data_IF_976809127916
#
_entry.id   IF_976809127916
#
_cell.length_a   1.000
_cell.length_b   1.000
_cell.length_c   1.000
_cell.angle_alpha   90.00
_cell.angle_beta   90.00
_cell.angle_gamma   90.00
#
_symmetry.space_group_name_H-M   'P 1'
#
loop_
_entity.id
_entity.type
_entity.pdbx_description
1 polymer ?
#
# COMPACT_ATOMS: atom_id res chain seq x y z
N UNK A 1 2.79 0.52 17.26
CA UNK A 1 3.90 0.53 16.18
C UNK A 1 4.89 1.42 16.61
N UNK A 2 5.67 0.75 17.44
CA UNK A 2 7.24 1.41 17.88
C UNK A 2 8.27 1.18 16.76
N UNK A 3 9.48 1.80 16.51
CA UNK A 3 10.46 1.36 15.50
C UNK A 3 10.89 -0.19 15.37
N UNK A 4 10.60 -0.70 16.26
CA UNK A 4 11.09 -2.18 15.59
C UNK A 4 9.85 -2.74 15.26
N UNK A 5 8.50 -3.21 15.63
CA UNK A 5 7.40 -3.73 14.86
C UNK A 5 7.71 -2.69 13.18
N UNK A 6 8.44 -1.67 12.93
CA UNK A 6 8.40 -0.43 11.62
C UNK A 6 9.54 -2.06 10.76
N UNK A 7 10.87 -2.03 11.24
CA UNK A 7 11.94 -2.54 10.70
C UNK A 7 11.24 -4.12 10.35
N UNK A 8 10.89 -4.78 11.36
CA UNK A 8 10.39 -6.25 11.38
C UNK A 8 10.07 -6.27 10.09
N UNK A 9 8.61 -5.93 9.77
CA UNK A 9 7.59 -5.25 8.63
C UNK A 9 8.17 -5.33 7.05
N UNK A 10 9.69 -4.53 6.85
CA UNK A 10 10.28 -4.34 5.89
C UNK A 10 10.94 -5.28 5.96
N UNK A 11 11.94 -5.91 6.87
CA UNK A 11 12.50 -7.08 6.78
C UNK A 11 11.65 -8.68 6.30
N UNK A 12 10.19 -9.01 6.89
CA UNK A 12 9.79 -10.00 5.82
C UNK A 12 8.70 -9.43 4.60
N UNK A 13 9.19 -8.42 4.41
CA UNK A 13 8.63 -7.56 2.68
C UNK A 13 9.75 -8.09 2.02
N UNK A 14 10.98 -8.06 2.14
CA UNK A 14 12.04 -8.27 1.42
C UNK A 14 12.58 -9.74 1.70
N UNK A 15 12.27 -10.68 2.16
CA UNK A 15 11.99 -11.73 2.06
C UNK A 15 10.82 -12.14 1.37
N UNK A 16 10.20 -12.12 1.10
CA UNK A 16 8.67 -11.91 0.50
C UNK A 16 9.08 -11.90 -0.95
N UNK A 17 9.58 -10.39 -1.29
CA UNK A 17 10.03 -10.24 -2.59
C UNK A 17 11.22 -9.99 -2.97
N UNK A 18 11.72 -11.29 -3.56
CA UNK A 18 12.84 -11.64 -3.87
C UNK A 18 13.73 -10.81 -4.85
N UNK A 19 12.66 -10.05 -6.29
CA UNK A 19 13.03 -9.61 -6.95
C UNK A 19 14.04 -8.54 -6.90
N UNK A 20 15.53 -8.20 -7.49
CA UNK A 20 16.07 -6.68 -6.80
C UNK A 20 15.21 -5.52 -7.40
N UNK A 21 14.64 -5.65 -8.08
CA UNK A 21 13.62 -4.10 -8.51
C UNK A 21 12.76 -4.05 -7.91
N UNK A 22 12.33 -5.18 -6.62
CA UNK A 22 11.21 -4.77 -5.92
C UNK A 22 11.61 -4.26 -4.28
N UNK A 23 12.92 -4.83 -4.57
CA UNK A 23 13.68 -4.78 -3.15
C UNK A 23 14.34 -3.09 -3.00
N UNK A 24 14.80 -2.86 -4.03
CA UNK A 24 15.11 -1.39 -4.46
C UNK A 24 13.75 -0.39 -4.45
N UNK A 25 12.84 -0.91 -4.41
CA UNK A 25 11.90 -0.32 -4.35
C UNK A 25 11.05 0.33 -2.85
N UNK A 26 11.33 -1.02 -2.30
CA UNK A 26 10.79 -1.66 -0.68
C UNK A 26 11.77 -0.37 0.08
N UNK A 27 13.29 -0.69 0.03
CA UNK A 27 13.64 0.18 0.34
C UNK A 27 13.86 1.77 0.74
N UNK A 28 13.60 2.10 -0.76
CA UNK A 28 13.27 3.63 -1.25
C UNK A 28 12.07 4.05 -0.49
N UNK A 29 10.93 3.04 -0.42
CA UNK A 29 10.13 3.60 0.72
C UNK A 29 9.70 3.47 1.96
N UNK A 30 11.02 2.78 2.43
CA UNK A 30 11.16 3.12 3.65
C UNK A 30 12.18 3.90 3.87
N UNK A 31 13.05 4.12 3.21
CA UNK A 31 13.84 5.74 3.73
C UNK A 31 12.77 6.81 3.66
N UNK A 32 12.13 7.01 2.36
CA UNK A 32 11.16 7.78 2.64
C UNK A 32 9.92 7.95 3.80
N UNK A 33 9.92 7.10 4.49
CA UNK A 33 9.09 7.27 5.80
C UNK A 33 9.76 7.33 6.40
N UNK A 34 10.99 7.23 6.88
CA UNK A 34 11.57 7.40 7.73
C UNK A 34 12.17 8.92 7.23
N UNK A 35 12.26 9.45 6.77
CA UNK A 35 12.43 10.76 6.20
C UNK A 35 11.97 11.95 6.31
N UNK A 36 10.07 11.68 6.27
CA UNK A 36 9.40 12.36 6.29
C UNK A 36 8.65 12.54 7.99
N UNK A 37 8.46 13.39 8.82
CA UNK A 37 7.79 13.49 10.05
C UNK A 37 6.41 12.84 9.77
N UNK A 38 5.50 13.76 8.22
CA UNK A 38 4.11 13.30 8.32
C UNK A 38 3.93 12.25 7.97
N UNK A 39 4.65 11.40 7.31
CA UNK A 39 4.32 9.95 7.02
C UNK A 39 4.50 9.25 8.12
N UNK A 40 5.29 9.09 9.25
CA UNK A 40 5.45 8.54 10.00
C UNK A 40 4.22 9.08 10.99
N UNK A 41 4.02 9.91 10.98
CA UNK A 41 2.79 10.53 12.15
C UNK A 41 1.52 9.89 10.97
N UNK A 42 1.09 9.86 10.16
CA UNK A 42 0.12 9.09 9.46
C UNK A 42 0.31 7.51 9.54
N UNK A 43 1.03 6.81 10.05
CA UNK A 43 1.11 5.16 10.56
C UNK A 43 1.45 5.28 11.38
N UNK A 44 1.61 5.93 12.70
CA UNK A 44 1.81 5.35 13.98
C UNK A 44 0.35 5.80 14.87
N UNK A 45 -0.49 6.09 13.99
CA UNK A 45 -2.24 6.11 14.77
C UNK A 45 -2.70 4.55 14.40
N UNK A 46 -2.12 3.83 15.41
CA UNK A 46 -3.35 2.48 15.79
C UNK A 46 -3.91 2.21 16.85
N UNK A 47 -5.02 2.04 17.23
CA UNK A 47 -5.93 1.51 18.33
C UNK A 47 -7.48 1.50 17.29
N UNK A 48 -7.71 0.69 17.02
CA UNK A 48 -8.88 0.45 16.67
C UNK A 48 -9.41 -0.87 15.64
N UNK A 49 -10.90 -1.44 16.08
CA UNK A 49 -11.17 -2.37 15.21
C UNK A 49 -10.46 -2.65 14.06
N UNK A 50 -10.24 -4.18 13.17
CA UNK A 50 -10.07 -4.26 11.62
C UNK A 50 -10.86 -3.46 10.76
N UNK A 51 -9.98 -2.66 9.90
CA UNK A 51 -11.08 -1.83 9.22
C UNK A 51 -10.06 -1.65 7.86
N UNK A 52 -11.61 -2.86 6.34
CA UNK A 52 -10.97 -2.63 5.07
C UNK A 52 -11.36 -1.50 4.37
N UNK A 53 -10.54 -0.82 3.27
CA UNK A 53 -10.74 -0.54 2.38
C UNK A 53 -10.26 -0.56 0.67
N UNK A 54 -11.12 -0.07 0.24
CA UNK A 54 -10.92 -0.29 -1.42
C UNK A 54 -10.67 0.97 -1.68
N UNK A 55 -8.94 0.82 -2.77
CA UNK A 55 -8.41 1.42 -3.37
C UNK A 55 -8.72 1.63 -5.32
N UNK A 56 -9.19 2.67 -5.65
CA UNK A 56 -9.18 2.70 -7.14
C UNK A 56 -8.52 3.99 -7.80
N UNK A 57 -7.86 3.98 -8.97
CA UNK A 57 -7.15 5.41 -9.29
C UNK A 57 -6.87 5.32 -10.84
N UNK A 58 -6.85 6.03 -11.56
CA UNK A 58 -6.61 6.50 -13.23
C UNK A 58 -5.39 6.64 -12.99
N UNK A 59 -5.21 5.58 -14.06
CA UNK A 59 -3.77 6.30 -14.61
C UNK A 59 -3.46 7.69 -15.68
N UNK A 60 -2.31 8.58 -15.53
CA UNK A 60 -2.77 9.40 -16.72
C UNK A 60 -2.08 8.57 -17.81
N UNK A 61 -2.88 9.58 -19.24
CA UNK A 61 -2.89 8.63 -20.35
C UNK A 61 -1.46 9.27 -20.77
N UNK A 62 -1.18 8.57 -21.59
CA UNK A 62 0.15 7.91 -22.14
C UNK A 62 1.63 8.07 -20.89
N UNK A 63 1.25 7.75 -19.66
CA UNK A 63 2.51 7.47 -18.88
C UNK A 63 2.77 6.80 -18.96
N UNK A 64 4.27 6.48 -20.07
CA UNK A 64 5.41 5.23 -19.88
C UNK A 64 6.15 5.17 -18.76
N UNK A 65 5.63 5.87 -17.84
CA UNK A 65 6.55 5.41 -16.38
C UNK A 65 5.80 4.66 -15.23
N UNK A 66 4.46 4.91 -15.30
CA UNK A 66 3.64 4.91 -14.23
C UNK A 66 3.61 3.02 -14.56
N UNK A 67 3.58 2.02 -13.17
CA UNK A 67 3.61 0.85 -13.42
C UNK A 67 2.37 0.57 -12.02
N UNK A 68 1.56 -0.52 -12.73
CA UNK A 68 0.29 -1.19 -12.10
C UNK A 68 0.77 -2.12 -10.70
N UNK A 69 2.44 -2.47 -11.09
CA UNK A 69 2.86 -3.34 -9.95
C UNK A 69 3.40 -2.76 -9.09
N UNK A 70 4.42 -1.46 -8.89
CA UNK A 70 5.27 -0.95 -8.01
C UNK A 70 3.16 0.12 -7.11
N UNK A 71 2.87 0.47 -7.98
CA UNK A 71 1.17 1.11 -7.06
C UNK A 71 0.80 -0.23 -6.06
N UNK A 72 0.50 -1.22 -6.90
CA UNK A 72 0.00 -2.59 -5.90
C UNK A 72 0.84 -2.64 -4.68
N UNK A 73 2.55 -3.25 -5.21
CA UNK A 73 3.44 -3.14 -3.81
C UNK A 73 3.65 -1.70 -2.98
N UNK A 74 3.01 -1.06 -3.30
CA UNK A 74 3.33 0.13 -2.36
C UNK A 74 1.75 -0.13 -1.80
N UNK A 75 0.58 -0.18 -2.06
CA UNK A 75 -0.43 -0.70 -1.27
C UNK A 75 -0.54 -2.17 -0.60
N UNK A 76 0.66 -3.13 -0.39
CA UNK A 76 1.02 -4.42 0.16
C UNK A 76 1.86 -3.67 1.32
N UNK A 77 2.69 -2.80 1.17
CA UNK A 77 3.47 -2.42 2.16
C UNK A 77 2.73 -1.50 2.98
N UNK A 78 1.89 -1.07 2.68
CA UNK A 78 0.72 0.11 3.61
C UNK A 78 0.06 -1.01 4.44
N UNK A 79 -0.57 -1.89 4.01
CA UNK A 79 -1.18 -3.61 4.26
C UNK A 79 -0.56 -3.89 5.15
N UNK A 80 0.93 -4.30 4.98
CA UNK A 80 1.40 -5.01 6.00
C UNK A 80 2.00 -4.28 7.43
N UNK A 81 2.38 -2.73 7.02
CA UNK A 81 2.47 -1.53 7.61
C UNK A 81 1.32 -1.48 9.11
N UNK A 82 -0.28 -1.98 8.29
CA UNK A 82 -1.37 -1.90 8.39
C UNK A 82 -1.55 -3.40 9.39
N UNK A 83 -0.73 -4.54 9.68
CA UNK A 83 -0.81 -5.79 10.47
C UNK A 83 -1.89 -6.49 9.55
N UNK A 84 -2.04 -5.81 7.72
CA UNK A 84 -2.29 -6.99 7.02
C UNK A 84 -1.51 -7.78 6.45
N UNK A 85 -1.86 -8.68 5.53
CA UNK A 85 -1.01 -9.68 5.02
C UNK A 85 -1.02 -9.22 3.40
N UNK A 86 -1.57 -8.57 2.86
CA UNK A 86 -1.44 -8.44 1.25
C UNK A 86 -2.76 -7.49 0.67
N UNK A 87 -2.80 -7.07 -0.45
CA UNK A 87 -4.24 -6.87 -0.82
C UNK A 87 -4.46 -8.13 -1.69
N UNK A 88 -6.16 -7.85 -1.64
CA UNK A 88 -7.23 -8.16 -2.69
C UNK A 88 -7.66 -7.57 -3.92
N UNK A 89 -7.09 -8.04 -5.05
CA UNK A 89 -8.38 -7.48 -6.27
C UNK A 89 -9.23 -7.51 -6.26
N UNK A 90 -10.46 -7.10 -6.33
CA UNK A 90 -11.74 -7.77 -6.54
C UNK A 90 -12.36 -7.81 -7.63
N UNK A 91 -11.26 -6.62 -8.12
CA UNK A 91 -11.91 -6.11 -9.41
C UNK A 91 -10.35 -5.56 -10.45
N UNK A 92 -10.25 -5.43 -11.79
CA UNK A 92 -8.98 -4.93 -12.42
C UNK A 92 -8.40 -4.12 -11.89
N UNK A 93 -9.84 -2.90 -11.53
CA UNK A 93 -9.13 -1.30 -10.99
C UNK A 93 -9.18 -1.25 -9.75
N UNK A 94 -9.97 -2.73 -8.67
CA UNK A 94 -9.80 -2.13 -7.12
C UNK A 94 -8.93 -2.96 -6.52
N UNK A 95 -8.60 -2.64 -5.21
CA UNK A 95 -7.74 -2.99 -4.71
C UNK A 95 -7.99 -3.16 -2.80
N UNK A 96 -8.87 -3.94 -2.53
CA UNK A 96 -9.09 -4.41 -0.86
C UNK A 96 -7.68 -4.24 0.15
N UNK A 97 -7.81 -3.69 0.91
CA UNK A 97 -6.52 -3.89 1.64
C UNK A 97 -7.17 -3.34 3.32
N UNK A 98 -6.02 -3.77 4.39
CA UNK A 98 -6.38 -3.15 5.69
C UNK A 98 -5.80 -2.29 5.71
N UNK A 99 -7.10 -1.40 6.24
CA UNK A 99 -6.18 0.10 7.01
C UNK A 99 -6.76 0.27 8.50
N UNK A 100 -6.18 0.43 9.20
CA UNK A 100 -6.94 0.95 10.99
C UNK A 100 -7.14 2.36 10.68
N UNK A 101 -6.33 3.29 10.32
CA UNK A 101 -6.79 4.71 10.57
C UNK A 101 -7.69 5.55 9.60
N UNK A 102 -8.29 6.25 9.89
CA UNK A 102 -8.69 6.97 8.87
C UNK A 102 -8.61 7.56 7.41
N UNK A 103 -9.88 7.34 6.85
CA UNK A 103 -9.44 7.47 5.04
C UNK A 103 -8.81 8.29 4.54
N UNK A 104 -9.20 9.71 5.23
CA UNK A 104 -8.23 10.68 4.86
C UNK A 104 -6.95 11.12 4.99
N UNK A 105 -6.30 10.05 6.30
CA UNK A 105 -4.80 9.68 6.58
C UNK A 105 -4.22 8.83 5.36
N UNK A 106 -5.19 7.76 4.71
CA UNK A 106 -4.17 7.05 3.69
C UNK A 106 -4.25 8.31 2.53
N UNK A 107 -5.27 8.78 2.27
CA UNK A 107 -5.65 9.60 1.21
C UNK A 107 -4.31 10.59 1.16
N UNK A 108 -4.40 11.23 2.41
CA UNK A 108 -2.73 12.31 2.67
C UNK A 108 -1.35 11.59 1.76
N UNK A 109 -1.45 10.24 2.55
CA UNK A 109 -0.29 9.10 2.70
C UNK A 109 0.34 8.80 0.60
N UNK A 110 -0.94 8.34 0.56
CA UNK A 110 -0.89 8.13 -1.22
C UNK A 110 -0.20 9.44 -1.69
N UNK A 111 -1.06 10.19 -1.78
CA UNK A 111 -0.81 11.74 -2.13
C UNK A 111 1.11 12.31 -2.05
N UNK A 112 1.35 12.00 -0.87
CA UNK A 112 2.92 11.96 -0.69
C UNK A 112 3.64 11.37 -1.58
N UNK A 113 3.24 10.00 -1.47
CA UNK A 113 3.99 8.91 -2.39
C UNK A 113 3.98 9.19 -3.93
N UNK A 114 2.86 9.64 -4.01
CA UNK A 114 2.91 10.04 -5.42
C UNK A 114 3.94 11.36 -6.41
N UNK A 115 4.18 11.91 -5.11
CA UNK A 115 5.52 12.81 -5.49
C UNK A 115 6.82 12.64 -4.92
N UNK A 116 6.90 11.37 -4.85
CA UNK A 116 8.45 10.84 -4.66
C UNK A 116 8.34 10.14 -5.72
N UNK A 117 8.02 9.16 -5.99
CA UNK A 117 8.38 8.32 -7.09
C UNK A 117 7.56 8.42 -8.81
N UNK A 118 7.99 8.60 -9.67
CA UNK A 118 7.07 8.53 -10.49
C UNK A 118 6.17 7.40 -11.66
N UNK A 119 7.09 6.36 -10.95
CA UNK A 119 6.24 4.71 -11.14
C UNK A 119 5.08 4.36 -10.36
N UNK A 120 4.25 5.61 -9.43
CA UNK A 120 3.37 5.50 -9.17
C UNK A 120 2.51 6.78 -9.12
N UNK A 121 2.66 7.51 -10.14
CA UNK A 121 2.22 8.93 -10.76
C UNK A 121 0.97 8.77 -10.91
N UNK A 122 -0.53 8.15 -10.16
CA UNK A 122 -1.64 8.19 -10.51
C UNK A 122 -1.93 9.57 -10.67
N UNK A 123 -3.33 9.87 -11.82
CA UNK A 123 -4.04 11.19 -11.73
C UNK A 123 -4.92 11.43 -10.60
N UNK A 124 -5.81 10.73 -10.47
CA UNK A 124 -6.94 10.23 -9.02
C UNK A 124 -6.63 8.92 -8.69
N UNK A 125 -7.59 9.12 -7.20
CA UNK A 125 -7.39 8.12 -6.52
C UNK A 125 -8.47 8.15 -5.52
N UNK A 126 -9.24 7.05 -5.63
CA UNK A 126 -10.31 7.40 -4.75
C UNK A 126 -10.40 6.03 -3.49
N UNK A 127 -10.83 6.21 -2.69
CA UNK A 127 -10.79 5.46 -1.58
C UNK A 127 -12.42 4.86 -0.56
N UNK A 128 -12.60 3.99 -0.74
CA UNK A 128 -13.86 3.64 -0.46
C UNK A 128 -14.07 2.18 0.55
N UNK A 129 -15.14 2.48 1.61
CA UNK A 129 -15.06 1.30 2.67
C UNK A 129 -15.00 -0.19 1.65
N UNK A 130 -14.53 -1.05 2.85
CA UNK A 130 -14.98 -2.29 1.51
C UNK A 130 -15.33 -3.05 3.86
N UNK A 131 -16.50 -4.23 3.03
CA UNK A 131 -17.15 -4.58 3.92
C UNK A 131 -16.66 -5.56 4.65
N UNK A 132 -15.51 -6.66 3.98
CA UNK A 132 -15.25 -7.85 4.65
C UNK A 132 -13.49 -7.69 4.41
N UNK A 133 -13.17 -8.42 5.50
CA UNK A 133 -11.51 -8.37 5.15
C UNK A 133 -11.53 -9.53 4.17
N UNK A 134 -10.02 -8.81 3.13
CA UNK A 134 -9.38 -9.05 1.87
C UNK A 134 -8.90 -10.75 2.41
N UNK A 135 -9.05 -11.61 1.65
CA UNK A 135 -8.54 -13.06 1.88
C UNK A 135 -7.53 -12.70 0.50
N UNK A 136 -6.16 -13.04 0.87
CA UNK A 136 -5.07 -13.34 0.60
C UNK A 136 -4.48 -12.88 0.82
N UNK A 137 -2.96 -13.12 0.39
CA UNK A 137 -1.54 -13.25 0.89
C UNK A 137 -1.02 -12.51 -0.34
N UNK A 138 0.51 -11.70 0.15
CA UNK A 138 0.49 -10.58 -1.31
C UNK A 138 -0.23 -10.20 -2.28
N UNK A 139 -0.13 -10.11 -3.14
CA UNK A 139 -0.61 -9.76 -4.21
C UNK A 139 -1.92 -10.95 -4.61
N UNK A 140 -2.88 -10.84 -4.04
CA UNK A 140 -4.04 -12.10 -4.42
C UNK A 140 -5.32 -11.99 -5.43
N UNK A 141 -4.85 -13.19 -6.21
CA UNK A 141 -6.17 -12.61 -7.77
C UNK A 141 -6.94 -13.76 -7.92
N UNK A 142 -6.32 -14.84 -6.70
CA UNK A 142 -7.33 -16.38 -6.95
C UNK A 142 -8.54 -16.18 -6.49
N UNK A 143 -9.13 -15.38 -5.99
CA UNK A 143 -10.54 -15.48 -5.28
C UNK A 143 -11.89 -15.68 -6.70
N UNK A 144 -10.58 -15.42 -7.61
CA UNK A 144 -11.72 -15.19 -9.41
C UNK A 144 -12.10 -16.67 -9.84
N UNK A 145 -11.50 -17.93 -9.14
CA UNK A 145 -11.80 -18.63 -9.61
C UNK A 145 -13.27 -19.72 -8.54
N UNK A 146 -14.00 -19.29 -8.88
CA UNK A 146 -15.49 -19.49 -9.05
C UNK A 146 -16.01 -19.95 -10.17
#
# INVERSE_FOLDING_TARGET
>A
MDDEDFAEVFDELRQVFAHRTQRDFIDAIEAEIADRPPMQELLARRRGAPRYVAVTFDRRPNDATFSYAYFDLLLVILDRLQGGRGIFKPVSQLRAMRWNSPRPGLLRLLRLFRRVDPRINYRRVLILPFPTPPVGTGIDGKIYRR
#
